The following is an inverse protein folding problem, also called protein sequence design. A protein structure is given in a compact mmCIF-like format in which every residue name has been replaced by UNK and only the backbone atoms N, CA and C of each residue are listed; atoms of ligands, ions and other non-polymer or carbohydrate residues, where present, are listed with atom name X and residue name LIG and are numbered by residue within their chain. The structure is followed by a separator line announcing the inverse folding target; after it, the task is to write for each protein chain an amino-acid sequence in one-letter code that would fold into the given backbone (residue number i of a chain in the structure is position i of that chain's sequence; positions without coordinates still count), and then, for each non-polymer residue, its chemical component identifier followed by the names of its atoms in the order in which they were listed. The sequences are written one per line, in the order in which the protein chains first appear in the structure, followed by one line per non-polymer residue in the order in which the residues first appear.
data_IF_993874865454
#
_entry.id   IF_993874865454
#
_cell.length_a   1.000
_cell.length_b   1.000
_cell.length_c   1.000
_cell.angle_alpha   90.00
_cell.angle_beta   90.00
_cell.angle_gamma   90.00
#
_symmetry.space_group_name_H-M   'P 1'
#
loop_
_entity.id
_entity.type
_entity.pdbx_description
1 polymer ?
#
# COMPACT_ATOMS: atom_id res chain seq x y z
N UNK A 1 8.06 -18.32 31.20
CA UNK A 1 8.31 -17.91 32.47
C UNK A 1 6.96 -17.40 32.56
N UNK A 2 6.87 -17.67 33.74
CA UNK A 2 5.61 -16.78 34.56
C UNK A 2 6.22 -15.32 34.54
N UNK A 3 4.54 -14.35 34.93
CA UNK A 3 5.13 -12.68 34.65
C UNK A 3 6.20 -12.07 35.76
N UNK A 4 7.60 -11.99 35.60
CA UNK A 4 8.22 -11.35 36.34
C UNK A 4 7.28 -10.31 37.09
N UNK A 5 6.55 -9.50 36.57
CA UNK A 5 6.10 -8.32 37.11
C UNK A 5 4.46 -8.59 38.13
N UNK A 6 4.80 -7.64 38.82
CA UNK A 6 3.15 -7.33 39.46
C UNK A 6 2.21 -7.00 38.48
N UNK A 7 0.88 -6.86 38.93
CA UNK A 7 -0.08 -6.42 38.43
C UNK A 7 -0.38 -4.76 38.12
N UNK A 8 0.64 -4.43 38.95
CA UNK A 8 0.25 -3.07 38.96
C UNK A 8 1.51 -2.26 38.07
N UNK A 9 2.90 -3.29 37.88
CA UNK A 9 4.18 -2.84 37.34
C UNK A 9 3.31 -3.27 35.65
N UNK A 10 2.80 -3.88 35.68
CA UNK A 10 1.99 -4.99 34.43
C UNK A 10 1.53 -3.88 33.69
N UNK A 11 0.80 -3.32 34.67
CA UNK A 11 -0.54 -2.52 34.06
C UNK A 11 0.52 -0.97 33.43
N UNK A 12 1.42 -0.39 34.43
CA UNK A 12 2.40 0.64 33.57
C UNK A 12 3.36 0.17 33.08
N UNK A 13 3.72 -0.88 32.63
CA UNK A 13 4.63 -0.82 31.53
C UNK A 13 3.51 -1.36 30.12
N UNK A 14 2.29 -1.91 30.19
CA UNK A 14 1.51 -2.23 29.25
C UNK A 14 0.62 -0.31 28.66
N UNK A 15 0.68 0.55 29.85
CA UNK A 15 0.24 2.18 29.71
C UNK A 15 1.43 2.88 28.87
N UNK A 16 2.96 2.85 28.84
CA UNK A 16 3.83 3.17 28.08
C UNK A 16 4.07 2.88 26.77
N UNK A 17 3.13 1.62 26.29
CA UNK A 17 3.30 0.91 24.97
C UNK A 17 3.07 2.27 23.89
N UNK A 18 3.13 2.53 23.74
CA UNK A 18 2.73 3.84 22.24
C UNK A 18 2.46 3.18 21.14
N UNK A 19 0.90 2.90 19.95
CA UNK A 19 0.44 2.90 18.79
C UNK A 19 1.66 3.56 18.02
N UNK A 20 2.35 4.86 17.99
CA UNK A 20 3.13 5.36 16.57
C UNK A 20 4.72 6.15 17.67
N UNK A 21 5.31 6.50 16.09
CA UNK A 21 6.89 6.96 16.67
C UNK A 21 7.41 5.64 17.84
N UNK A 22 7.21 4.06 16.99
CA UNK A 22 8.01 3.57 18.16
C UNK A 22 9.25 3.42 18.27
N UNK A 23 10.28 2.91 19.01
CA UNK A 23 11.57 2.77 18.81
C UNK A 23 11.84 2.05 17.28
N UNK A 24 11.55 1.24 16.98
CA UNK A 24 12.01 0.43 15.79
C UNK A 24 11.31 1.72 14.48
N UNK A 25 10.10 1.99 14.29
CA UNK A 25 9.86 3.26 13.78
C UNK A 25 10.83 4.00 13.35
N UNK A 26 11.50 4.45 14.18
CA UNK A 26 12.40 6.04 14.47
C UNK A 26 13.65 5.61 13.53
N UNK A 27 14.14 4.33 13.69
CA UNK A 27 15.90 3.37 13.63
C UNK A 27 15.67 3.75 12.05
N UNK A 28 14.38 3.18 11.31
CA UNK A 28 13.97 2.86 9.88
C UNK A 28 13.90 4.19 9.18
N UNK A 29 13.06 5.50 9.85
CA UNK A 29 13.04 6.09 9.40
C UNK A 29 14.17 6.92 9.43
N UNK A 30 14.43 7.29 10.30
CA UNK A 30 16.49 8.18 10.32
C UNK A 30 17.41 7.33 9.26
N UNK A 31 17.33 5.93 9.43
CA UNK A 31 17.86 5.12 7.83
C UNK A 31 17.30 5.36 6.41
N UNK A 32 16.51 5.26 6.33
CA UNK A 32 15.98 5.92 5.33
C UNK A 32 16.32 7.80 4.97
N UNK A 33 15.87 8.17 5.65
CA UNK A 33 16.42 9.72 5.69
C UNK A 33 17.76 10.41 5.38
N UNK A 34 18.67 9.62 5.99
CA UNK A 34 19.92 9.31 5.75
C UNK A 34 20.30 9.09 4.72
N UNK A 35 19.71 7.93 3.29
CA UNK A 35 19.85 7.37 2.12
C UNK A 35 19.44 8.26 1.50
N UNK A 36 18.80 9.12 1.80
CA UNK A 36 17.90 10.32 1.07
C UNK A 36 16.64 10.23 0.42
N UNK A 37 15.96 9.25 0.97
CA UNK A 37 14.11 8.88 0.79
C UNK A 37 13.70 9.99 1.68
N UNK A 38 12.32 10.59 1.27
CA UNK A 38 11.58 11.38 1.65
C UNK A 38 10.43 10.47 1.32
N UNK A 39 9.20 10.53 2.51
CA UNK A 39 8.48 9.76 3.14
C UNK A 39 6.96 10.37 4.29
N UNK A 40 6.40 9.91 3.49
CA UNK A 40 5.32 10.62 4.31
C UNK A 40 4.78 9.44 5.79
N UNK A 41 4.90 10.14 7.28
CA UNK A 41 4.26 8.85 8.41
C UNK A 41 2.90 8.94 8.20
N UNK A 42 2.41 8.11 8.94
CA UNK A 42 0.72 8.05 9.66
C UNK A 42 -0.43 8.54 8.36
N UNK A 43 -0.11 8.17 7.14
CA UNK A 43 -1.38 8.47 6.55
C UNK A 43 -2.39 7.99 6.41
N UNK A 44 -3.14 8.28 7.28
CA UNK A 44 -4.58 7.99 7.47
C UNK A 44 -5.38 7.41 6.33
N UNK A 45 -5.96 7.89 5.28
CA UNK A 45 -6.19 7.81 4.09
C UNK A 45 -5.79 6.42 3.57
N UNK A 46 -4.79 5.78 4.23
CA UNK A 46 -4.35 4.22 3.05
C UNK A 46 -5.37 3.51 4.20
N UNK A 47 -5.66 2.21 4.05
CA UNK A 47 -5.84 1.13 4.71
C UNK A 47 -4.69 0.81 5.88
N UNK A 48 -4.96 0.11 6.97
CA UNK A 48 -3.89 0.17 7.95
C UNK A 48 -3.14 1.63 8.47
N UNK A 49 -3.25 2.37 7.87
CA UNK A 49 -2.52 3.91 8.35
C UNK A 49 -1.03 3.44 8.24
N UNK A 50 -0.06 3.18 7.38
CA UNK A 50 0.95 2.49 6.65
C UNK A 50 2.12 4.08 8.07
N UNK A 51 3.24 2.93 8.46
CA UNK A 51 4.29 3.74 8.85
C UNK A 51 4.65 4.98 8.43
N UNK A 52 5.37 4.12 6.68
CA UNK A 52 5.93 5.23 6.38
C UNK A 52 5.36 4.61 4.26
N UNK A 53 5.27 6.09 3.93
CA UNK A 53 4.43 5.90 2.47
C UNK A 53 5.05 6.58 1.62
N UNK A 54 5.65 5.95 0.64
CA UNK A 54 6.90 6.39 -0.56
C UNK A 54 6.35 6.81 -1.50
N UNK A 55 5.34 7.82 -2.01
CA UNK A 55 4.24 7.65 -2.96
C UNK A 55 5.48 7.97 -4.67
N UNK A 56 6.39 8.16 -4.57
CA UNK A 56 7.68 8.17 -5.49
C UNK A 56 7.20 7.01 -6.35
N UNK A 57 7.70 5.87 -5.49
CA UNK A 57 7.71 4.80 -5.31
C UNK A 57 6.34 3.46 -5.51
N UNK A 58 5.27 4.47 -5.27
CA UNK A 58 3.82 3.62 -5.10
C UNK A 58 4.37 2.54 -3.87
N UNK A 59 4.85 2.50 -2.99
CA UNK A 59 5.44 1.42 -1.81
C UNK A 59 4.97 2.12 0.01
N UNK A 60 4.45 0.93 0.45
CA UNK A 60 3.92 1.29 1.93
C UNK A 60 4.58 0.39 2.67
N UNK A 61 5.57 1.13 3.81
CA UNK A 61 6.15 -0.01 4.59
C UNK A 61 5.35 -0.13 5.92
N UNK A 62 4.97 -1.19 6.78
CA UNK A 62 4.51 -1.39 7.95
C UNK A 62 5.75 -1.83 8.53
N UNK A 63 6.11 -1.44 9.57
CA UNK A 63 6.79 -1.81 10.85
C UNK A 63 6.35 -2.47 12.24
N UNK A 64 6.10 -3.93 11.93
CA UNK A 64 5.87 -4.73 12.55
C UNK A 64 5.89 -5.04 13.98
N UNK A 65 6.15 -5.21 15.08
CA UNK A 65 6.43 -5.59 16.04
C UNK A 65 6.39 -6.94 16.39
N UNK A 66 7.23 -8.19 16.32
CA UNK A 66 7.66 -9.15 16.37
C UNK A 66 6.75 -10.03 17.55
N UNK A 67 6.71 -9.42 18.72
CA UNK A 67 5.53 -9.86 19.61
C UNK A 67 4.01 -9.71 18.98
N UNK A 68 3.52 -8.70 18.48
CA UNK A 68 2.17 -7.92 18.55
C UNK A 68 1.51 -8.84 17.07
N UNK A 69 2.32 -8.67 16.41
CA UNK A 69 2.42 -9.58 14.98
C UNK A 69 2.85 -11.22 14.83
N UNK A 70 3.15 -11.84 15.65
CA UNK A 70 3.58 -12.78 15.85
C UNK A 70 4.83 -13.37 14.79
N UNK A 71 6.11 -12.63 14.92
CA UNK A 71 7.22 -13.08 13.79
C UNK A 71 7.19 -14.69 14.56
N UNK A 72 7.24 -15.72 13.23
CA UNK A 72 7.46 -16.82 12.98
C UNK A 72 8.80 -17.02 13.57
N UNK A 73 9.52 -17.73 13.81
CA UNK A 73 10.93 -18.29 13.99
C UNK A 73 11.70 -17.30 14.70
N UNK A 74 10.68 -15.70 15.61
CA UNK A 74 11.75 -15.17 16.26
C UNK A 74 11.82 -15.13 17.46
N UNK A 75 13.35 -14.70 18.01
CA UNK A 75 13.27 -14.82 19.31
C UNK A 75 12.60 -14.32 20.57
N UNK A 76 12.21 -12.95 19.61
CA UNK A 76 11.11 -11.90 20.07
C UNK A 76 9.55 -11.96 20.37
N UNK A 77 9.42 -13.03 19.86
CA UNK A 77 8.07 -13.82 20.05
C UNK A 77 8.13 -14.48 20.59
N UNK A 78 7.40 -15.21 21.63
CA UNK A 78 7.19 -15.91 22.61
C UNK A 78 5.89 -15.45 23.41
N UNK A 79 4.96 -16.63 23.28
CA UNK A 79 3.75 -16.71 23.83
C UNK A 79 3.67 -16.77 25.03
N UNK A 80 3.09 -15.55 25.84
CA UNK A 80 3.14 -15.39 26.95
C UNK A 80 2.41 -16.77 28.13
N UNK A 81 2.89 -17.65 29.42
CA UNK A 81 2.51 -18.58 29.40
C UNK A 81 1.22 -18.07 30.34
N UNK A 82 0.55 -16.63 30.59
CA UNK A 82 -0.41 -16.33 31.76
C UNK A 82 -1.41 -15.92 30.42
N UNK A 83 -3.35 -16.18 30.39
CA UNK A 83 -3.63 -16.09 29.26
C UNK A 83 -3.54 -16.43 27.98
N UNK A 84 -2.91 -17.52 27.92
CA UNK A 84 -2.21 -18.07 26.65
C UNK A 84 -3.59 -17.75 25.64
N UNK A 85 -4.80 -18.00 26.21
CA UNK A 85 -5.96 -18.43 24.86
C UNK A 85 -6.38 -16.92 24.25
N UNK A 86 -6.04 -16.28 24.97
CA UNK A 86 -6.59 -14.31 24.67
C UNK A 86 -5.10 -13.92 23.94
N UNK A 87 -4.38 -14.57 24.16
CA UNK A 87 -3.10 -14.13 23.46
C UNK A 87 -2.91 -14.27 22.48
N UNK A 88 -3.24 -16.16 21.98
CA UNK A 88 -3.20 -16.39 20.76
C UNK A 88 -4.28 -15.80 19.50
N UNK A 89 -5.60 -15.66 20.19
CA UNK A 89 -6.58 -15.17 19.37
C UNK A 89 -6.33 -13.67 19.19
N UNK A 90 -6.02 -12.77 19.90
CA UNK A 90 -5.28 -11.38 19.84
C UNK A 90 -4.31 -11.21 18.27
N UNK A 91 -3.08 -12.19 18.59
CA UNK A 91 -2.27 -11.77 17.70
C UNK A 91 -2.75 -12.48 16.52
N UNK A 92 -3.70 -13.72 16.64
CA UNK A 92 -3.85 -14.03 15.09
C UNK A 92 -5.19 -13.20 14.30
N UNK A 93 -6.08 -12.37 15.22
CA UNK A 93 -6.94 -11.00 14.60
C UNK A 93 -6.00 -9.98 13.97
N UNK A 94 -4.99 -9.76 14.89
CA UNK A 94 -3.93 -8.71 14.32
C UNK A 94 -3.21 -9.54 13.05
N UNK A 95 -2.82 -10.51 12.81
CA UNK A 95 -2.63 -10.96 11.29
C UNK A 95 -3.76 -10.82 10.66
N UNK A 96 -4.79 -11.26 10.83
CA UNK A 96 -5.56 -11.32 9.54
C UNK A 96 -6.19 -10.19 9.47
N UNK A 97 -6.46 -9.01 10.26
CA UNK A 97 -6.45 -7.44 9.90
C UNK A 97 -5.11 -6.98 8.99
N UNK A 98 -3.94 -7.16 9.47
CA UNK A 98 -2.31 -7.18 8.61
C UNK A 98 -3.10 -7.89 7.02
N UNK A 99 -3.61 -8.56 6.91
CA UNK A 99 -3.55 -9.63 5.38
C UNK A 99 -4.98 -9.03 4.20
N UNK A 100 -5.98 -8.65 5.27
CA UNK A 100 -6.67 -7.56 4.88
C UNK A 100 -6.51 -6.06 4.56
N UNK A 101 -5.68 -5.52 5.41
CA UNK A 101 -5.23 -4.12 4.56
C UNK A 101 -3.96 -4.32 3.74
N UNK A 102 -3.31 -5.67 3.21
CA UNK A 102 -2.07 -6.04 2.56
C UNK A 102 -3.15 -5.89 1.01
N UNK A 103 -4.08 -6.81 1.44
CA UNK A 103 -5.02 -7.06 0.06
C UNK A 103 -5.80 -5.58 -0.65
N UNK A 104 -5.98 -4.81 0.14
CA UNK A 104 -6.62 -3.72 -0.08
C UNK A 104 -6.18 -2.77 -0.47
N UNK A 105 -4.37 -2.67 0.08
CA UNK A 105 -3.52 -1.74 -0.59
C UNK A 105 -3.30 -2.27 -1.94
N UNK A 106 -2.65 -3.29 -2.41
CA UNK A 106 -2.41 -4.32 -3.46
C UNK A 106 -3.62 -3.99 -4.40
N UNK A 107 -4.98 -3.93 -3.66
CA UNK A 107 -6.09 -3.96 -5.08
C UNK A 107 -6.01 -2.50 -5.65
N UNK A 108 -5.35 -1.36 -4.87
CA UNK A 108 -5.79 0.14 -5.00
C UNK A 108 -3.96 -0.12 -5.51
N UNK A 109 -3.53 -0.44 -6.45
CA UNK A 109 -2.03 -0.74 -7.03
C UNK A 109 -1.10 -0.10 -5.50
N UNK A 110 -1.03 -0.33 -4.47
CA UNK A 110 0.67 0.03 -4.20
C UNK A 110 0.74 -1.64 -3.38
N UNK A 111 2.45 -1.58 -3.42
CA UNK A 111 3.58 -2.24 -3.13
C UNK A 111 3.62 -2.32 -1.21
N UNK A 112 3.39 -2.85 -1.00
CA UNK A 112 3.93 -3.30 0.47
C UNK A 112 4.72 -4.25 1.80
N UNK A 113 6.01 -3.46 2.11
CA UNK A 113 6.99 -4.19 2.37
C UNK A 113 6.74 -3.92 3.79
N UNK A 114 6.47 -5.30 4.49
CA UNK A 114 6.74 -5.67 6.13
C UNK A 114 8.06 -5.97 6.27
N UNK A 115 8.39 -4.72 7.34
CA UNK A 115 9.68 -5.06 8.23
C UNK A 115 9.42 -5.20 9.42
N UNK A 116 10.51 -6.45 10.32
CA UNK A 116 10.16 -7.06 11.36
C UNK A 116 10.86 -5.95 12.32
N UNK A 117 10.47 -5.73 13.31
CA UNK A 117 11.39 -5.16 14.95
C UNK A 117 12.82 -5.84 14.83
N UNK A 118 12.86 -7.07 14.74
CA UNK A 118 14.28 -7.79 14.97
C UNK A 118 15.53 -7.69 13.81
N UNK A 119 14.41 -7.38 12.47
CA UNK A 119 15.51 -6.90 11.31
C UNK A 119 15.92 -5.34 11.67
N UNK A 120 15.47 -4.39 12.58
CA UNK A 120 16.01 -3.24 12.90
C UNK A 120 17.02 -2.95 13.94
N UNK A 121 17.45 -4.27 14.61
CA UNK A 121 18.55 -4.14 14.98
C UNK A 121 19.92 -3.16 14.66
N UNK A 122 21.04 -3.26 14.98
CA UNK A 122 21.85 -2.50 14.66
C UNK A 122 22.69 -2.99 13.92
N UNK A 123 22.53 -4.77 13.88
CA UNK A 123 23.44 -5.42 13.17
C UNK A 123 22.93 -5.59 12.17
N UNK A 124 21.59 -5.79 11.81
CA UNK A 124 20.53 -6.23 10.32
C UNK A 124 19.99 -4.85 9.82
N UNK A 125 20.43 -3.47 10.53
CA UNK A 125 19.61 -2.65 10.06
C UNK A 125 20.11 -2.49 8.39
N UNK A 126 21.58 -2.23 8.06
CA UNK A 126 21.59 -1.83 6.57
C UNK A 126 21.27 -3.20 5.40
N UNK A 127 21.45 -4.33 5.68
CA UNK A 127 20.92 -5.53 5.02
C UNK A 127 19.24 -4.68 4.75
N UNK A 128 18.94 -4.84 5.43
CA UNK A 128 17.50 -4.50 6.11
C UNK A 128 16.71 -3.42 4.71
N UNK A 129 17.84 -2.39 4.62
CA UNK A 129 17.70 -0.79 4.30
C UNK A 129 17.95 -1.52 2.82
N UNK A 130 19.31 -2.00 2.28
CA UNK A 130 19.59 -2.38 1.14
C UNK A 130 18.59 -2.86 0.23
N UNK A 131 17.80 -4.18 1.48
CA UNK A 131 17.13 -5.20 0.62
C UNK A 131 15.52 -3.82 0.70
N UNK A 132 15.35 -3.60 1.17
CA UNK A 132 13.98 -1.74 0.79
C UNK A 132 14.33 -1.27 -0.52
N UNK A 133 15.66 -0.65 -0.62
CA UNK A 133 15.64 -0.03 -1.88
C UNK A 133 15.95 -1.20 -2.85
N UNK A 134 16.00 -1.67 -3.09
CA UNK A 134 15.97 -3.01 -3.96
C UNK A 134 14.30 -3.23 -4.37
N UNK A 135 13.82 -3.23 -3.36
CA UNK A 135 12.47 -3.47 -3.78
C UNK A 135 11.98 -2.17 -3.89
N UNK A 136 12.12 -0.81 -3.60
CA UNK A 136 11.77 0.50 -4.39
C UNK A 136 11.78 1.04 -5.41
N UNK A 137 13.66 0.14 -5.78
CA UNK A 137 13.87 0.39 -7.25
C UNK A 137 12.46 -0.33 -8.05
N UNK A 138 12.30 -1.81 -7.96
CA UNK A 138 11.37 -2.46 -8.50
C UNK A 138 9.82 -1.97 -8.87
N UNK A 139 9.23 -1.91 -7.73
CA UNK A 139 8.15 -1.17 -7.76
C UNK A 139 8.01 0.17 -8.08
N UNK A 140 9.12 0.90 -7.96
CA UNK A 140 9.24 2.29 -9.21
C UNK A 140 8.89 2.03 -10.73
N UNK A 141 9.64 0.95 -10.98
CA UNK A 141 9.61 0.93 -12.45
C UNK A 141 8.70 0.07 -13.00
N UNK A 142 7.99 -0.99 -12.16
CA UNK A 142 6.64 -1.16 -12.21
C UNK A 142 5.61 -0.14 -12.33
N UNK A 143 5.32 0.77 -11.43
CA UNK A 143 4.52 2.18 -11.30
C UNK A 143 4.49 2.72 -12.67
N UNK A 144 6.26 3.01 -12.77
CA UNK A 144 6.21 3.82 -14.28
C UNK A 144 5.73 3.33 -14.73
N UNK A 145 5.62 2.07 -15.82
CA UNK A 145 4.86 0.97 -16.73
C UNK A 145 3.64 0.81 -16.75
N UNK A 146 3.48 0.74 -15.94
CA UNK A 146 1.55 1.15 -15.35
C UNK A 146 1.19 2.30 -15.42
N UNK A 147 1.76 3.65 -15.24
CA UNK A 147 1.67 4.91 -15.35
C UNK A 147 1.75 4.94 -17.26
N UNK A 148 3.00 4.67 -17.64
CA UNK A 148 2.54 4.71 -18.95
C UNK A 148 1.60 3.96 -19.86
N UNK A 149 1.52 2.69 -19.50
CA UNK A 149 0.37 2.21 -20.41
C UNK A 149 -0.91 3.00 -20.02
N UNK A 150 -1.22 3.12 -18.89
CA UNK A 150 -2.86 4.06 -18.48
C UNK A 150 -2.83 5.13 -19.42
N UNK A 151 -1.63 6.15 -19.71
CA UNK A 151 -1.83 7.60 -20.37
C UNK A 151 -1.74 7.06 -22.31
N UNK A 152 -1.02 5.87 -22.15
CA UNK A 152 -1.55 5.68 -23.87
C UNK A 152 -2.25 5.28 -24.05
N UNK A 153 -3.30 3.99 -23.18
CA UNK A 153 -4.82 4.15 -23.32
C UNK A 153 -6.00 4.71 -23.39
N UNK A 154 -5.32 6.21 -22.80
CA UNK A 154 -6.48 7.48 -22.26
C UNK A 154 -5.86 8.28 -23.65
N UNK A 155 -4.90 8.28 -24.35
CA UNK A 155 -4.55 8.94 -25.65
C UNK A 155 -5.25 8.27 -26.73
N UNK A 156 -5.06 6.92 -26.86
CA UNK A 156 -5.71 6.33 -27.94
C UNK A 156 -7.21 6.26 -27.63
N UNK A 157 -7.93 6.54 -26.23
CA UNK A 157 -9.51 6.20 -26.56
C UNK A 157 -9.58 7.82 -27.10
N UNK A 158 -8.78 9.10 -26.27
CA UNK A 158 -9.54 10.12 -27.12
C UNK A 158 -8.88 10.08 -28.72
N UNK A 159 -8.08 9.89 -29.32
CA UNK A 159 -7.39 9.56 -30.94
C UNK A 159 -8.90 8.79 -31.57
N UNK A 160 -9.36 7.77 -30.82
CA UNK A 160 -10.27 7.08 -31.39
C UNK A 160 -11.82 7.61 -31.26
N UNK A 161 -12.42 8.87 -30.10
CA UNK A 161 -13.12 9.43 -30.23
C UNK A 161 -13.21 10.72 -31.19
N UNK A 162 -11.57 10.98 -31.39
CA UNK A 162 -11.54 11.88 -32.71
C UNK A 162 -12.45 11.62 -33.65
N UNK A 163 -11.49 10.52 -33.92
CA UNK A 163 -11.70 9.48 -36.00
C UNK A 163 -13.29 9.47 -35.87
N UNK A 164 -14.06 8.91 -34.29
CA UNK A 164 -15.41 8.57 -34.41
C UNK A 164 -15.87 9.64 -34.94
N UNK A 165 -15.53 10.84 -34.52
CA UNK A 165 -16.76 12.59 -34.72
C UNK A 165 -16.64 12.57 -36.42
N UNK A 166 -14.88 12.88 -36.39
CA UNK A 166 -14.90 13.33 -38.06
C UNK A 166 -15.39 11.83 -39.31
N UNK A 167 -15.36 10.95 -38.92
CA UNK A 167 -16.33 9.88 -39.53
C UNK A 167 -17.35 10.05 -39.27
N UNK A 168 -17.94 10.42 -38.04
CA UNK A 168 -19.47 10.41 -38.34
C UNK A 168 -19.82 12.23 -39.08
N UNK A 169 -19.08 12.84 -38.83
CA UNK A 169 -19.37 14.72 -39.47
C UNK A 169 -19.14 14.31 -40.92
N UNK A 170 -18.69 13.38 -41.81
CA UNK A 170 -18.17 13.25 -43.25
C UNK A 170 -19.47 12.30 -43.58
N UNK A 171 -19.90 11.34 -42.91
CA UNK A 171 -20.74 10.71 -42.95
C UNK A 171 -22.09 11.57 -42.85
N UNK A 172 -22.48 12.54 -41.75
CA UNK A 172 -23.42 13.08 -42.31
C UNK A 172 -23.67 14.37 -43.18
N UNK A 173 -22.10 14.83 -43.59
CA UNK A 173 -22.13 15.98 -45.25
C UNK A 173 -22.74 14.83 -45.80
N UNK A 174 -22.38 13.52 -46.36
CA UNK A 174 -22.31 13.05 -47.44
C UNK A 174 -23.78 12.20 -47.27
N UNK A 175 -24.58 12.17 -46.78
CA UNK A 175 -26.14 12.06 -46.40
C UNK A 175 -27.17 12.92 -46.98
N UNK A 176 -26.59 14.37 -45.95
CA UNK A 176 -26.98 15.76 -46.38
C UNK A 176 -27.15 16.52 -47.81
N UNK A 177 -25.99 16.19 -48.44
CA UNK A 177 -25.69 16.09 -49.78
C UNK A 177 -26.40 15.15 -50.57
N UNK A 178 -26.62 14.02 -50.61
CA UNK A 178 -27.69 13.49 -51.16
C UNK A 178 -28.85 13.40 -51.09
N UNK A 179 -29.45 13.76 -49.91
CA UNK A 179 -31.01 14.01 -49.32
C UNK A 179 -31.21 15.14 -49.40
N UNK A 180 -30.56 16.24 -50.06
CA UNK A 180 -31.01 17.79 -50.23
C UNK A 180 -31.66 17.64 -48.76
N UNK A 181 -31.22 17.35 -47.55
CA UNK A 181 -31.78 17.57 -45.94
C UNK A 181 -30.96 17.51 -45.22
N UNK A 182 -30.98 18.69 -44.00
CA UNK A 182 -29.61 18.06 -43.08
C UNK A 182 -30.15 17.06 -42.15
N UNK A 183 -29.11 16.01 -42.21
CA UNK A 183 -29.24 14.48 -41.19
C UNK A 183 -27.85 15.20 -40.49
N UNK A 184 -28.82 14.39 -38.70
CA UNK A 184 -27.55 14.38 -37.62
C UNK A 184 -28.16 13.44 -37.07
N UNK A 185 -26.96 12.70 -36.67
CA UNK A 185 -27.02 11.37 -36.14
C UNK A 185 -27.05 11.50 -34.67
N UNK A 186 -28.50 11.55 -33.96
CA UNK A 186 -28.55 11.32 -32.56
C UNK A 186 -27.29 9.92 -31.89
N UNK A 187 -26.90 10.18 -30.96
CA UNK A 187 -26.25 9.19 -30.13
C UNK A 187 -27.34 7.95 -29.75
N UNK A 188 -27.50 7.11 -30.15
CA UNK A 188 -28.43 5.90 -29.48
C UNK A 188 -27.64 5.08 -28.37
N UNK A 189 -28.05 5.87 -27.24
CA UNK A 189 -27.23 4.81 -26.03
C UNK A 189 -28.15 3.40 -26.09
N UNK A 190 -27.43 2.24 -26.52
CA UNK A 190 -27.46 0.83 -25.97
C UNK A 190 -27.89 0.78 -25.26
N UNK A 191 -29.31 0.08 -24.26
CA UNK A 191 -29.43 0.05 -23.15
C UNK A 191 -29.10 -1.32 -23.44
N UNK A 192 -28.28 -1.42 -22.21
CA UNK A 192 -27.62 -2.86 -22.16
C UNK A 192 -28.74 -3.88 -21.29
N UNK A 193 -29.01 -5.11 -22.53
CA UNK A 193 -30.03 -6.18 -21.89
C UNK A 193 -28.81 -7.28 -21.71
#
# INVERSE_FOLDING_TARGET
MPDPLTLQQRHLCMSHIRSKDTSPELKLRHELWRRGYRYRTNVRRLPGTPDIVLGKYRTVIFVNGCFWHGHKGCRKYTVPKSNVEFWKAKVARNRERDLLNNQRLESIAWSVITVWECELDKAHLPDTADRIEAELAANKAKWEAYSQRRRQDRQFALEQARRRREITALVEAELSEQLDTPVKFKKIAYEDE
#
